data_IF_744330922451
#
_entry.id   IF_744330922451
#
_cell.length_a   1.000
_cell.length_b   1.000
_cell.length_c   1.000
_cell.angle_alpha   90.00
_cell.angle_beta   90.00
_cell.angle_gamma   90.00
#
_symmetry.space_group_name_H-M   'P 1'
#
loop_
_entity.id
_entity.type
_entity.pdbx_description
1 polymer ?
#
# COMPACT_ATOMS: atom_id res chain seq x y z
N UNK A 1 -26.86 -0.82 17.91
CA UNK A 1 -26.49 -1.72 18.62
C UNK A 1 -25.43 -1.04 19.66
N UNK A 2 -25.80 -0.17 20.55
CA UNK A 2 -24.46 -0.32 21.36
C UNK A 2 -23.67 -0.90 21.80
N UNK A 3 -22.58 -1.63 21.21
CA UNK A 3 -21.63 -2.41 21.40
C UNK A 3 -21.14 -2.27 22.96
N UNK A 4 -20.99 -3.66 23.60
CA UNK A 4 -21.30 -4.04 25.28
C UNK A 4 -19.70 -3.52 25.41
N UNK A 5 -18.97 -3.88 24.62
CA UNK A 5 -17.03 -3.52 25.19
C UNK A 5 -17.27 -1.72 25.33
N UNK A 6 -18.34 -0.87 25.46
CA UNK A 6 -18.17 0.59 25.77
C UNK A 6 -18.91 1.17 27.47
N UNK A 7 -19.38 0.07 27.36
CA UNK A 7 -20.29 0.24 28.85
C UNK A 7 -19.40 0.28 30.03
N UNK A 8 -18.10 0.55 29.95
CA UNK A 8 -17.40 0.54 30.96
C UNK A 8 -16.69 1.86 31.03
N UNK A 9 -16.69 2.07 29.66
CA UNK A 9 -15.47 3.48 29.35
C UNK A 9 -16.71 4.76 29.88
N UNK A 10 -16.12 5.79 30.69
CA UNK A 10 -16.36 7.01 30.86
C UNK A 10 -15.03 8.17 30.82
N UNK A 11 -16.00 9.36 31.06
CA UNK A 11 -14.75 10.63 31.42
C UNK A 11 -13.81 10.42 31.94
N UNK A 12 -13.70 9.19 33.44
CA UNK A 12 -12.56 9.10 33.84
C UNK A 12 -11.56 8.03 33.97
N UNK A 13 -11.82 7.08 32.93
CA UNK A 13 -10.41 5.84 32.23
C UNK A 13 -9.79 6.84 31.94
N UNK A 14 -8.55 5.96 32.12
CA UNK A 14 -7.07 6.32 31.75
C UNK A 14 -7.42 6.55 30.27
N UNK A 15 -6.29 7.08 29.78
CA UNK A 15 -6.04 7.00 27.93
C UNK A 15 -5.97 5.74 27.33
N UNK A 16 -4.67 4.66 28.51
CA UNK A 16 -3.93 3.15 28.32
C UNK A 16 -5.25 2.09 28.11
N UNK A 17 -6.17 2.27 29.61
CA UNK A 17 -7.18 1.59 29.55
C UNK A 17 -8.34 2.02 28.32
N UNK A 18 -8.67 2.85 28.17
CA UNK A 18 -9.63 3.22 27.12
C UNK A 18 -8.64 2.59 25.56
N UNK A 19 -7.58 2.51 25.78
CA UNK A 19 -7.01 1.84 24.12
C UNK A 19 -6.93 0.55 24.24
N UNK A 20 -7.20 0.21 25.26
CA UNK A 20 -7.71 -1.71 25.50
C UNK A 20 -8.43 -1.79 24.55
N UNK A 21 -10.17 -1.04 25.11
CA UNK A 21 -11.59 -1.35 24.86
C UNK A 21 -11.51 -0.80 23.35
N UNK A 22 -10.60 -0.31 22.78
CA UNK A 22 -10.91 -0.07 21.42
C UNK A 22 -10.22 -0.46 20.76
N UNK A 23 -8.99 -1.42 20.92
CA UNK A 23 -8.40 -2.57 20.05
C UNK A 23 -9.75 -3.65 20.29
N UNK A 24 -10.28 -4.20 21.07
CA UNK A 24 -11.68 -5.36 21.00
C UNK A 24 -12.38 -4.52 20.16
N UNK A 25 -12.85 -3.32 19.96
CA UNK A 25 -13.83 -2.58 19.11
C UNK A 25 -13.30 -3.00 18.00
N UNK A 26 -11.79 -2.59 17.54
CA UNK A 26 -11.66 -2.21 16.26
C UNK A 26 -11.43 -3.56 15.55
N UNK A 27 -11.07 -5.04 16.72
CA UNK A 27 -11.41 -6.35 16.35
C UNK A 27 -12.72 -6.47 15.90
N UNK A 28 -13.62 -6.63 16.86
CA UNK A 28 -14.82 -6.99 16.38
C UNK A 28 -15.22 -6.08 15.11
N UNK A 29 -15.15 -4.93 14.74
CA UNK A 29 -15.14 -4.48 13.65
C UNK A 29 -14.85 -4.94 12.15
N UNK A 30 -14.06 -5.96 12.28
CA UNK A 30 -13.47 -6.70 11.40
C UNK A 30 -12.43 -5.62 10.49
N UNK A 31 -11.41 -5.11 11.35
CA UNK A 31 -10.57 -3.94 11.00
C UNK A 31 -9.48 -5.15 10.81
N UNK A 32 -8.30 -4.76 9.51
CA UNK A 32 -7.26 -5.64 9.23
C UNK A 32 -6.50 -5.58 10.59
N UNK A 33 -5.70 -6.70 11.00
CA UNK A 33 -4.45 -6.70 12.16
C UNK A 33 -3.30 -5.10 11.45
N UNK A 34 -3.32 -4.95 10.54
CA UNK A 34 -2.27 -3.96 10.18
C UNK A 34 -2.79 -2.36 10.20
N UNK A 35 -3.93 -2.09 10.00
CA UNK A 35 -4.83 -1.38 10.98
C UNK A 35 -5.17 -0.94 11.88
N UNK A 36 -5.32 -2.08 12.59
CA UNK A 36 -5.03 -2.25 14.35
C UNK A 36 -3.71 -1.48 14.87
N UNK A 37 -3.01 -2.58 14.18
CA UNK A 37 -1.29 -2.10 15.01
C UNK A 37 -1.31 -0.90 14.81
N UNK A 38 -1.22 -0.16 13.58
CA UNK A 38 -1.38 0.97 12.79
C UNK A 38 -1.87 2.52 14.22
N UNK A 39 -3.04 2.01 13.97
CA UNK A 39 -4.06 2.74 14.72
C UNK A 39 -3.47 3.06 16.20
N UNK A 40 -3.64 1.77 16.83
CA UNK A 40 -2.97 1.93 18.11
C UNK A 40 -1.50 2.86 18.49
N UNK A 41 -0.47 2.27 17.81
CA UNK A 41 0.90 2.61 17.12
C UNK A 41 0.46 4.21 17.71
N UNK A 42 -0.12 4.88 16.85
CA UNK A 42 -0.46 6.51 16.99
C UNK A 42 -1.04 6.79 17.89
N UNK A 43 -1.91 6.12 18.68
CA UNK A 43 -2.69 6.37 20.22
C UNK A 43 -1.26 5.72 20.99
N UNK A 44 -0.10 5.35 21.18
CA UNK A 44 0.46 4.67 22.36
C UNK A 44 1.35 6.18 22.47
N UNK A 45 1.25 6.45 20.96
CA UNK A 45 2.43 8.13 21.16
C UNK A 45 2.11 8.88 21.24
N UNK A 46 0.23 9.20 21.46
CA UNK A 46 -0.34 10.36 22.25
C UNK A 46 0.16 9.58 23.87
N UNK A 47 -0.06 8.45 24.06
CA UNK A 47 -0.11 8.11 25.71
C UNK A 47 1.06 8.37 26.38
N UNK A 48 2.06 8.29 25.32
CA UNK A 48 3.64 8.45 25.92
C UNK A 48 3.70 9.88 26.08
N UNK A 49 3.15 10.76 25.42
CA UNK A 49 3.62 12.45 25.03
C UNK A 49 2.76 12.93 26.36
N UNK A 50 1.32 12.85 26.88
CA UNK A 50 0.63 12.62 27.94
C UNK A 50 1.08 12.36 29.07
N UNK A 51 0.54 12.64 30.53
CA UNK A 51 1.08 12.18 31.71
C UNK A 51 0.38 11.08 31.70
N UNK A 52 1.30 10.21 32.63
CA UNK A 52 0.22 8.51 32.66
C UNK A 52 -1.02 8.11 32.61
N UNK A 53 -1.53 9.10 33.88
CA UNK A 53 -2.70 8.97 34.61
C UNK A 53 -3.89 10.05 33.77
N UNK A 54 -3.62 10.39 32.39
CA UNK A 54 -4.36 11.34 31.98
C UNK A 54 -5.81 10.78 31.53
N UNK A 55 -6.95 10.83 32.13
CA UNK A 55 -7.94 10.79 31.61
C UNK A 55 -8.67 11.09 30.42
N UNK A 56 -9.44 9.99 29.40
CA UNK A 56 -10.06 10.62 28.67
C UNK A 56 -10.66 11.92 28.78
N UNK A 57 -11.84 11.97 29.52
CA UNK A 57 -12.49 13.05 29.91
C UNK A 57 -11.96 14.94 30.06
N UNK A 58 -10.35 14.85 30.24
CA UNK A 58 -9.73 16.06 30.09
C UNK A 58 -8.62 16.48 29.05
N UNK A 59 -8.77 15.32 27.90
CA UNK A 59 -8.10 15.69 26.94
C UNK A 59 -8.66 16.47 25.84
N UNK A 60 -8.04 17.48 25.80
CA UNK A 60 -8.61 18.75 25.09
C UNK A 60 -8.05 18.88 23.73
N UNK A 61 -8.53 19.55 22.68
CA UNK A 61 -8.36 20.21 21.34
C UNK A 61 -6.84 20.66 21.57
N UNK A 62 -6.14 21.56 22.80
CA UNK A 62 -5.02 22.06 22.90
C UNK A 62 -3.85 20.52 22.96
N UNK A 63 -4.19 19.77 23.86
CA UNK A 63 -3.64 18.61 23.83
C UNK A 63 -3.23 17.90 22.67
N UNK A 64 -4.12 17.53 21.91
CA UNK A 64 -3.95 17.39 20.56
C UNK A 64 -3.31 18.29 19.44
N UNK A 65 -3.42 19.35 19.67
CA UNK A 65 -2.58 19.92 18.63
C UNK A 65 -1.03 20.18 19.27
N UNK A 66 -0.46 19.87 20.23
CA UNK A 66 0.50 20.22 20.57
C UNK A 66 1.07 18.92 20.55
N UNK A 67 0.73 17.57 20.89
CA UNK A 67 0.85 16.55 20.47
C UNK A 67 1.53 16.45 18.95
N UNK A 68 0.39 17.05 17.87
CA UNK A 68 0.63 17.06 16.39
C UNK A 68 2.19 17.94 16.20
N UNK A 69 2.01 19.14 16.98
CA UNK A 69 3.02 19.68 16.72
C UNK A 69 4.83 19.23 16.91
N UNK A 70 4.69 18.65 18.39
CA UNK A 70 5.57 17.77 18.65
C UNK A 70 6.14 16.54 18.32
N UNK A 71 5.33 15.96 17.38
CA UNK A 71 5.32 15.34 16.33
C UNK A 71 6.64 15.45 15.07
N UNK A 72 6.03 17.17 14.53
CA UNK A 72 6.30 17.68 13.83
C UNK A 72 7.67 17.42 14.23
N UNK A 73 8.03 18.80 14.71
CA UNK A 73 9.32 19.90 15.36
C UNK A 73 10.21 19.29 16.22
N UNK A 74 9.59 18.41 17.38
CA UNK A 74 10.43 18.33 19.10
C UNK A 74 11.17 17.02 18.86
N UNK A 75 9.89 15.99 18.20
CA UNK A 75 10.45 14.25 18.25
C UNK A 75 11.52 13.93 17.92
N UNK A 76 12.93 14.40 17.39
CA UNK A 76 14.16 13.84 17.11
C UNK A 76 13.80 12.56 15.95
N UNK A 77 12.56 12.28 15.89
CA UNK A 77 12.14 11.09 14.76
C UNK A 77 11.58 11.82 13.47
N UNK A 78 12.06 12.23 12.20
CA UNK A 78 10.97 13.00 11.16
C UNK A 78 9.58 11.89 11.25
N UNK A 79 9.05 13.32 10.97
CA UNK A 79 7.47 12.94 10.94
C UNK A 79 7.17 13.05 9.22
N UNK A 80 6.86 12.29 8.32
CA UNK A 80 6.44 12.92 6.74
C UNK A 80 4.95 13.38 6.88
N UNK A 81 4.96 14.30 5.98
CA UNK A 81 3.03 14.85 5.92
C UNK A 81 2.21 13.76 6.13
N UNK A 82 2.56 12.55 5.19
CA UNK A 82 1.73 11.61 4.97
C UNK A 82 1.56 10.68 6.32
N UNK A 83 2.92 10.38 6.99
CA UNK A 83 2.54 9.87 8.41
C UNK A 83 1.38 10.95 9.38
N UNK A 84 1.76 11.64 9.39
CA UNK A 84 0.71 12.84 10.21
C UNK A 84 -0.26 13.09 9.89
N UNK A 85 -0.73 13.41 9.05
CA UNK A 85 -2.09 12.55 8.05
C UNK A 85 -2.82 12.01 8.81
N UNK A 86 -1.86 10.40 8.42
CA UNK A 86 -2.70 9.17 8.67
C UNK A 86 -2.63 8.98 10.62
N UNK A 87 -2.07 9.77 11.15
CA UNK A 87 -2.25 9.83 12.93
C UNK A 87 -3.07 10.93 13.31
N UNK A 88 -3.78 12.01 12.45
CA UNK A 88 -4.76 12.66 12.63
C UNK A 88 -5.87 12.01 12.20
N UNK A 89 -6.14 10.88 11.25
CA UNK A 89 -7.10 10.00 11.03
C UNK A 89 -7.36 8.97 12.13
N UNK A 90 -6.30 8.22 12.69
CA UNK A 90 -6.14 7.39 14.38
C UNK A 90 -7.14 8.25 15.20
N UNK A 91 -6.42 9.28 15.68
CA UNK A 91 -6.46 10.43 16.86
C UNK A 91 -8.24 10.55 16.74
N UNK A 92 -9.15 11.25 15.03
CA UNK A 92 -10.00 11.14 15.03
C UNK A 92 -11.22 10.14 14.98
N UNK A 93 -10.12 9.34 14.58
CA UNK A 93 -11.50 7.54 15.15
C UNK A 93 -11.55 7.32 16.42
N UNK A 94 -10.64 7.54 17.15
CA UNK A 94 -10.42 7.08 18.55
C UNK A 94 -11.15 7.95 19.53
N UNK A 95 -11.44 9.47 19.05
CA UNK A 95 -12.67 10.27 19.64
C UNK A 95 -13.31 10.44 19.21
N UNK A 96 -13.70 10.18 18.27
CA UNK A 96 -15.42 9.93 17.77
C UNK A 96 -15.90 8.95 18.41
N UNK A 97 -15.43 7.60 18.49
CA UNK A 97 -15.70 6.10 18.96
C UNK A 97 -16.04 6.61 20.43
N UNK A 98 -15.37 7.17 21.44
CA UNK A 98 -15.61 7.63 22.41
C UNK A 98 -16.83 8.63 23.18
N UNK A 99 -16.59 9.36 21.59
CA UNK A 99 -18.17 10.32 21.78
C UNK A 99 -19.18 10.10 21.25
N UNK A 100 -19.43 8.93 20.31
CA UNK A 100 -20.36 8.19 20.25
C UNK A 100 -20.77 7.18 21.29
N UNK A 101 -20.06 6.72 21.50
CA UNK A 101 -20.16 5.81 23.03
C UNK A 101 -20.68 6.36 23.82
N UNK A 102 -20.53 7.55 23.94
CA UNK A 102 -21.05 8.31 25.41
C UNK A 102 -20.09 8.61 26.68
N UNK A 103 -18.87 7.96 26.13
CA UNK A 103 -17.93 8.25 27.27
C UNK A 103 -17.46 9.68 27.77
N UNK A 104 -17.17 10.63 26.52
CA UNK A 104 -17.13 12.07 26.61
C UNK A 104 -18.30 12.63 25.58
N UNK A 105 -18.14 13.78 26.43
CA UNK A 105 -19.42 14.59 25.79
C UNK A 105 -19.17 15.66 24.88
N UNK A 106 -17.65 16.06 24.25
CA UNK A 106 -17.59 16.70 23.19
C UNK A 106 -16.35 15.94 22.49
N UNK A 107 -15.63 15.83 21.33
CA UNK A 107 -14.85 15.25 20.31
C UNK A 107 -13.80 16.51 20.21
N UNK A 108 -12.82 16.40 21.21
CA UNK A 108 -11.73 17.10 21.07
C UNK A 108 -10.79 17.06 19.70
N UNK A 109 -10.67 15.92 18.79
CA UNK A 109 -10.47 16.14 17.42
C UNK A 109 -11.10 16.00 16.54
N UNK A 110 -12.29 16.82 16.45
CA UNK A 110 -13.55 16.68 15.43
C UNK A 110 -12.51 18.68 14.78
N UNK A 111 -12.04 19.22 15.38
CA UNK A 111 -11.63 20.45 15.32
C UNK A 111 -10.45 20.54 14.66
N UNK A 112 -9.50 19.54 14.85
CA UNK A 112 -8.13 19.16 14.61
C UNK A 112 -7.99 19.50 12.81
N UNK A 113 -7.34 20.19 12.34
CA UNK A 113 -6.96 20.16 11.21
C UNK A 113 -5.92 19.28 10.63
N UNK A 114 -6.49 18.82 9.38
CA UNK A 114 -5.95 17.78 8.50
C UNK A 114 -5.58 18.43 7.44
N UNK A 115 -4.08 18.85 7.27
CA UNK A 115 -3.82 18.92 5.32
C UNK A 115 -4.27 18.25 4.95
N UNK A 116 -4.47 18.65 3.35
CA UNK A 116 -4.40 18.03 2.57
C UNK A 116 -2.66 17.79 2.07
N UNK A 117 -2.70 16.25 1.99
CA UNK A 117 -0.93 16.02 1.37
C UNK A 117 -1.24 15.16 -0.05
N UNK A 118 -0.50 15.88 -1.08
CA UNK A 118 -0.07 15.73 -2.00
C UNK A 118 1.04 14.77 -2.11
N UNK A 119 0.59 13.37 -2.21
CA UNK A 119 1.98 12.54 -2.37
C UNK A 119 2.84 12.70 -3.60
N UNK A 120 3.84 12.68 -3.64
CA UNK A 120 4.91 12.94 -4.35
C UNK A 120 4.36 12.11 -6.44
N UNK A 121 5.05 12.22 -6.94
CA UNK A 121 5.03 11.39 -8.41
C UNK A 121 5.98 10.35 -7.67
N UNK A 122 5.39 8.92 -8.02
CA UNK A 122 6.05 7.73 -7.93
C UNK A 122 7.26 8.18 -9.06
N UNK A 123 8.24 7.65 -8.62
CA UNK A 123 9.07 6.53 -9.23
C UNK A 123 9.18 5.40 -10.16
N UNK A 124 8.98 5.40 -11.69
CA UNK A 124 8.74 4.48 -12.25
C UNK A 124 10.29 4.04 -13.33
N UNK A 125 10.14 2.71 -13.91
CA UNK A 125 11.53 2.69 -14.55
C UNK A 125 11.64 2.85 -15.81
N UNK A 126 12.13 2.67 -16.76
CA UNK A 126 12.67 3.32 -18.29
C UNK A 126 11.74 2.19 -18.66
N UNK A 127 12.03 1.94 -20.24
CA UNK A 127 11.62 0.61 -21.13
C UNK A 127 13.10 0.29 -21.02
N UNK A 128 14.16 1.12 -21.04
CA UNK A 128 15.26 0.00 -21.28
C UNK A 128 15.85 -0.29 -19.92
N UNK A 129 15.28 0.18 -18.59
CA UNK A 129 16.02 -0.21 -17.44
C UNK A 129 15.01 -1.48 -17.70
N UNK A 130 14.13 -1.70 -17.94
CA UNK A 130 12.54 -3.21 -17.73
C UNK A 130 13.79 -3.62 -18.68
N UNK A 131 14.01 -3.60 -19.44
CA UNK A 131 14.52 -4.57 -20.16
C UNK A 131 16.12 -5.31 -20.02
N UNK A 132 16.76 -4.51 -19.18
CA UNK A 132 17.97 -4.41 -18.45
C UNK A 132 17.46 -5.65 -17.14
N UNK A 133 16.62 -5.18 -16.65
CA UNK A 133 16.52 -6.04 -15.02
C UNK A 133 15.88 -7.52 -15.78
N UNK A 134 15.03 -7.02 -16.61
CA UNK A 134 14.09 -8.65 -17.77
C UNK A 134 15.76 -9.34 -18.25
N UNK A 135 16.42 -8.72 -18.40
CA UNK A 135 17.66 -9.70 -19.27
C UNK A 135 18.25 -10.73 -17.93
N UNK A 136 18.89 -9.53 -16.62
CA UNK A 136 19.74 -9.85 -15.70
C UNK A 136 18.76 -10.85 -15.14
N UNK A 137 17.58 -11.05 -14.83
CA UNK A 137 16.77 -12.00 -14.32
C UNK A 137 16.74 -13.29 -15.40
N UNK A 138 16.90 -12.93 -16.38
CA UNK A 138 17.15 -14.09 -17.59
C UNK A 138 18.51 -14.97 -17.28
N UNK A 139 19.68 -14.51 -16.99
CA UNK A 139 20.98 -14.23 -16.69
C UNK A 139 20.93 -15.68 -15.40
N UNK A 140 20.07 -14.93 -14.50
CA UNK A 140 20.00 -15.72 -13.25
C UNK A 140 19.18 -17.57 -13.15
N UNK A 141 18.10 -17.08 -14.21
CA UNK A 141 17.42 -18.36 -14.64
C UNK A 141 18.00 -19.13 -15.22
N UNK A 142 19.16 -18.91 -16.11
CA UNK A 142 19.81 -19.51 -16.98
C UNK A 142 21.43 -20.12 -16.52
N UNK A 143 21.86 -19.26 -15.46
CA UNK A 143 23.06 -19.52 -14.71
C UNK A 143 23.58 -21.40 -14.07
N UNK A 144 24.86 -21.34 -13.53
CA UNK A 144 25.22 -22.43 -13.18
C UNK A 144 24.39 -22.75 -11.56
N UNK A 145 23.97 -21.86 -11.29
CA UNK A 145 23.12 -21.75 -9.93
C UNK A 145 21.74 -21.30 -10.06
N UNK A 146 20.71 -21.68 -11.06
CA UNK A 146 19.70 -20.76 -11.12
C UNK A 146 18.67 -20.69 -10.37
N UNK A 147 18.17 -19.19 -10.27
CA UNK A 147 17.01 -18.43 -9.44
C UNK A 147 16.36 -18.09 -10.48
N UNK A 148 15.09 -18.86 -9.79
CA UNK A 148 13.79 -18.18 -10.90
C UNK A 148 13.01 -17.32 -9.83
N UNK A 149 13.29 -17.01 -8.60
CA UNK A 149 12.52 -15.97 -8.36
C UNK A 149 12.25 -14.25 -8.80
N UNK A 150 13.56 -14.35 -8.83
CA UNK A 150 13.68 -12.81 -9.22
C UNK A 150 12.92 -12.41 -10.76
N UNK A 151 12.87 -13.39 -12.04
CA UNK A 151 12.15 -13.09 -12.92
C UNK A 151 10.60 -13.12 -12.82
N UNK A 152 10.31 -14.29 -12.18
CA UNK A 152 8.56 -14.88 -11.81
C UNK A 152 8.51 -13.80 -10.92
N UNK A 153 9.13 -12.84 -9.71
CA UNK A 153 8.76 -12.15 -9.17
C UNK A 153 8.34 -10.97 -10.10
N UNK A 154 9.53 -10.38 -10.99
CA UNK A 154 9.30 -9.20 -11.37
C UNK A 154 8.64 -8.91 -12.43
N UNK A 155 8.47 -10.18 -13.43
CA UNK A 155 7.90 -10.09 -14.64
C UNK A 155 5.99 -10.10 -14.39
N UNK A 156 5.90 -11.10 -12.91
CA UNK A 156 4.71 -10.68 -12.67
C UNK A 156 3.66 -9.47 -12.49
N UNK A 157 5.06 -8.91 -11.28
CA UNK A 157 4.23 -7.47 -11.05
C UNK A 157 4.02 -6.70 -12.62
N UNK A 158 5.06 -6.53 -13.22
CA UNK A 158 4.90 -6.01 -14.38
C UNK A 158 3.91 -6.06 -15.50
N UNK A 159 3.40 -7.08 -15.58
CA UNK A 159 2.39 -8.03 -16.26
C UNK A 159 1.22 -7.57 -15.81
N UNK A 160 0.90 -7.95 -14.42
CA UNK A 160 -0.41 -7.57 -14.13
C UNK A 160 -0.79 -6.52 -12.72
N UNK A 161 0.59 -5.36 -12.31
CA UNK A 161 0.07 -4.73 -11.24
C UNK A 161 -0.46 -5.35 -10.17
N UNK A 162 0.14 -6.16 -9.71
CA UNK A 162 -0.32 -6.76 -8.80
C UNK A 162 0.26 -6.33 -7.57
N UNK A 163 -0.52 -6.17 -6.13
CA UNK A 163 -0.21 -5.51 -4.96
C UNK A 163 0.50 -6.36 -4.23
N UNK A 164 1.80 -5.81 -3.53
CA UNK A 164 2.58 -6.32 -2.80
C UNK A 164 1.54 -7.51 -1.48
N UNK A 165 0.52 -7.28 -1.29
CA UNK A 165 -0.35 -8.42 -0.29
C UNK A 165 -1.05 -8.53 -0.77
N UNK A 166 -1.46 -8.69 -2.30
CA UNK A 166 -2.45 -9.96 -3.08
C UNK A 166 -1.16 -10.86 -3.39
N UNK A 167 0.21 -10.44 -4.17
CA UNK A 167 1.29 -11.54 -3.62
C UNK A 167 1.74 -12.48 -3.22
N UNK A 168 1.78 -11.81 -2.03
CA UNK A 168 1.97 -12.83 -0.85
C UNK A 168 1.01 -13.80 -0.49
N UNK A 169 -0.23 -13.43 -0.74
CA UNK A 169 -1.45 -14.51 -0.76
C UNK A 169 -1.84 -15.29 -2.10
N UNK A 170 -0.86 -15.17 -3.30
CA UNK A 170 -1.12 -16.24 -4.18
C UNK A 170 -0.88 -17.24 -3.52
N UNK A 171 -1.39 -18.88 -4.28
CA UNK A 171 -0.94 -20.00 -4.59
C UNK A 171 -0.93 -20.61 -5.50
N UNK A 172 -0.10 -21.52 -5.81
CA UNK A 172 -0.66 -22.48 -7.10
C UNK A 172 -1.61 -22.54 -7.80
N UNK A 173 -2.91 -23.04 -6.95
CA UNK A 173 -3.93 -22.87 -7.28
C UNK A 173 -5.08 -21.53 -7.99
N UNK A 174 -4.17 -20.55 -7.76
CA UNK A 174 -5.02 -18.94 -8.11
C UNK A 174 -4.03 -19.29 -9.73
N UNK A 175 -2.82 -20.24 -10.35
CA UNK A 175 -2.83 -19.78 -11.64
C UNK A 175 -3.39 -21.02 -12.24
N UNK A 176 -4.46 -20.34 -13.61
CA UNK A 176 -5.23 -21.04 -14.45
C UNK A 176 -4.21 -21.20 -15.60
N UNK A 177 -3.74 -22.46 -16.14
CA UNK A 177 -3.07 -22.73 -17.21
C UNK A 177 -3.87 -23.19 -18.30
N UNK A 178 -5.47 -23.49 -17.95
CA UNK A 178 -5.63 -23.89 -19.49
C UNK A 178 -7.06 -23.46 -19.38
N UNK A 179 -6.96 -21.84 -19.29
CA UNK A 179 -7.70 -20.97 -19.19
C UNK A 179 -8.20 -20.86 -20.78
N UNK A 180 -9.32 -20.98 -21.16
CA UNK A 180 -10.15 -20.70 -22.89
C UNK A 180 -9.51 -19.63 -23.06
N UNK A 181 -8.63 -18.28 -23.06
CA UNK A 181 -7.87 -17.21 -23.34
C UNK A 181 -6.89 -17.32 -22.84
N UNK A 182 -6.07 -18.23 -23.04
CA UNK A 182 -4.90 -18.28 -21.83
C UNK A 182 -4.30 -18.53 -20.91
N UNK A 183 -3.60 -18.62 -20.51
CA UNK A 183 -3.06 -18.54 -18.94
C UNK A 183 -3.31 -17.48 -18.33
N UNK A 184 -3.84 -17.69 -17.08
CA UNK A 184 -4.07 -16.53 -16.38
C UNK A 184 -3.76 -16.32 -14.82
N UNK A 185 -3.38 -15.75 -14.05
CA UNK A 185 -3.28 -15.13 -12.86
C UNK A 185 -5.04 -15.08 -12.32
N UNK A 186 -5.48 -15.48 -11.12
CA UNK A 186 -6.73 -15.01 -10.54
C UNK A 186 -6.28 -14.82 -9.08
N UNK A 187 -6.69 -13.18 -9.07
CA UNK A 187 -6.53 -12.80 -7.37
C UNK A 187 -7.59 -12.71 -6.56
N UNK A 188 -7.56 -13.24 -5.70
CA UNK A 188 -8.88 -13.33 -4.99
C UNK A 188 -8.91 -12.61 -3.16
N UNK A 189 -10.14 -12.46 -2.85
CA UNK A 189 -9.99 -12.23 -1.49
C UNK A 189 -10.09 -12.94 -0.31
N UNK A 190 -9.89 -13.25 1.16
CA UNK A 190 -10.43 -14.17 1.94
C UNK A 190 -11.85 -13.62 2.44
N UNK A 191 -11.41 -11.54 2.43
CA UNK A 191 -12.53 -10.71 3.36
C UNK A 191 -13.93 -10.88 2.05
N UNK A 192 -14.86 -10.76 2.57
CA UNK A 192 -16.14 -10.60 1.21
C UNK A 192 -15.75 -8.71 1.27
N UNK A 193 -15.60 -7.57 1.65
CA UNK A 193 -15.40 -6.27 1.46
C UNK A 193 -14.22 -5.94 0.16
N UNK A 194 -13.91 -6.87 0.80
CA UNK A 194 -12.78 -6.68 -0.82
C UNK A 194 -13.06 -7.70 -2.06
N UNK A 195 -13.92 -8.50 -2.22
CA UNK A 195 -14.32 -8.97 -3.47
C UNK A 195 -14.39 -8.41 -4.37
N UNK A 196 -14.67 -7.16 -4.74
CA UNK A 196 -15.28 -6.53 -5.42
C UNK A 196 -13.99 -5.85 -6.23
N UNK A 197 -12.60 -6.48 -5.84
CA UNK A 197 -10.66 -5.93 -6.58
C UNK A 197 -10.62 -7.26 -7.00
N UNK A 198 -11.32 -8.62 -6.77
CA UNK A 198 -11.37 -10.10 -7.38
C UNK A 198 -11.30 -9.94 -9.10
N UNK A 199 -10.12 -10.55 -9.44
CA UNK A 199 -10.04 -10.52 -11.23
C UNK A 199 -9.04 -11.21 -11.88
N UNK A 200 -9.15 -11.75 -12.88
CA UNK A 200 -8.50 -12.69 -13.60
C UNK A 200 -7.42 -11.52 -14.34
N UNK A 201 -6.43 -11.94 -14.38
CA UNK A 201 -5.45 -11.31 -15.46
C UNK A 201 -4.15 -12.16 -16.30
N UNK A 202 -4.27 -12.06 -17.41
CA UNK A 202 -3.38 -12.94 -18.24
C UNK A 202 -1.80 -13.12 -18.12
N UNK A 203 -1.12 -14.20 -18.45
CA UNK A 203 0.08 -14.12 -17.76
C UNK A 203 0.58 -14.98 -19.65
N UNK A 204 2.06 -14.32 -19.59
CA UNK A 204 2.80 -14.75 -20.60
C UNK A 204 2.85 -15.97 -20.57
N UNK A 205 3.61 -16.84 -22.18
CA UNK A 205 4.24 -17.96 -22.07
C UNK A 205 5.50 -18.06 -21.53
N UNK A 206 6.45 -17.06 -21.59
CA UNK A 206 7.57 -16.94 -20.88
C UNK A 206 7.71 -17.24 -19.56
N UNK A 207 6.27 -17.00 -18.24
CA UNK A 207 6.14 -16.67 -17.24
C UNK A 207 5.73 -18.19 -17.10
N UNK A 208 4.91 -18.80 -17.74
CA UNK A 208 4.08 -20.08 -17.45
C UNK A 208 5.55 -21.03 -17.73
N UNK A 209 6.63 -21.03 -18.67
CA UNK A 209 7.51 -22.11 -18.79
C UNK A 209 8.39 -21.69 -16.90
N UNK A 210 8.89 -20.55 -16.60
CA UNK A 210 9.78 -20.03 -15.79
C UNK A 210 8.80 -20.41 -14.48
N UNK A 211 7.62 -20.83 -14.70
CA UNK A 211 6.56 -21.00 -13.23
C UNK A 211 6.89 -22.70 -13.08
N UNK A 212 6.33 -23.27 -14.25
CA UNK A 212 6.81 -24.78 -14.57
C UNK A 212 8.15 -25.31 -13.71
N UNK A 213 9.28 -24.80 -13.99
CA UNK A 213 11.05 -25.02 -13.84
C UNK A 213 10.70 -24.23 -11.98
N UNK A 214 10.20 -23.61 -11.90
CA UNK A 214 10.22 -22.54 -10.43
C UNK A 214 9.54 -23.32 -9.73
N UNK A 215 8.50 -24.35 -9.80
CA UNK A 215 7.38 -25.25 -8.81
C UNK A 215 8.08 -26.66 -8.80
N UNK A 216 9.69 -26.75 -9.41
CA UNK A 216 10.30 -28.04 -9.18
C UNK A 216 11.34 -27.40 -8.53
N UNK A 217 11.93 -26.60 -8.79
CA UNK A 217 13.05 -25.74 -8.21
C UNK A 217 12.49 -25.94 -6.75
N UNK A 218 11.64 -25.29 -6.17
CA UNK A 218 11.11 -24.90 -4.82
C UNK A 218 9.85 -25.09 -4.68
N UNK A 219 9.94 -26.69 -4.96
CA UNK A 219 8.78 -27.60 -4.29
C UNK A 219 7.27 -26.84 -3.22
N UNK A 220 6.14 -26.12 -4.38
CA UNK A 220 5.95 -25.23 -4.00
C UNK A 220 4.29 -26.14 -3.34
N UNK A 221 4.06 -25.34 -2.55
CA UNK A 221 2.86 -26.58 -1.95
C UNK A 221 1.93 -24.95 -1.28
N UNK A 222 1.58 -24.83 0.20
CA UNK A 222 0.46 -23.42 0.09
C UNK A 222 0.68 -21.81 -0.98
N UNK A 223 1.68 -21.18 -1.08
CA UNK A 223 2.54 -20.23 -1.11
C UNK A 223 3.04 -20.04 -2.59
N UNK A 224 2.95 -19.65 -3.31
CA UNK A 224 3.38 -19.47 -4.52
C UNK A 224 4.92 -18.61 -4.05
N UNK A 225 4.86 -17.31 -3.60
CA UNK A 225 6.69 -16.96 -3.11
C UNK A 225 6.21 -17.06 -1.54
N UNK A 226 6.96 -18.41 -1.19
CA UNK A 226 6.70 -18.62 0.50
C UNK A 226 8.36 -17.63 1.01
N UNK A 227 8.20 -16.56 0.81
CA UNK A 227 9.01 -15.87 1.40
C UNK A 227 8.54 -14.69 2.43
N UNK A 228 8.77 -13.88 3.28
CA UNK A 228 8.31 -12.42 3.83
C UNK A 228 8.33 -11.72 2.85
N UNK A 229 7.53 -10.21 3.26
CA UNK A 229 6.94 -9.38 2.17
C UNK A 229 8.62 -8.27 1.70
N UNK A 230 9.14 -8.78 3.57
CA UNK A 230 10.58 -8.15 3.03
C UNK A 230 12.11 -8.60 2.40
N UNK A 231 11.81 -9.87 2.51
CA UNK A 231 12.66 -10.79 1.56
C UNK A 231 12.37 -10.26 -0.08
N UNK A 232 10.81 -10.62 -0.70
CA UNK A 232 10.32 -10.32 -1.96
C UNK A 232 11.04 -9.05 -2.29
N UNK A 233 10.46 -7.68 -1.50
CA UNK A 233 11.24 -6.26 -1.55
C UNK A 233 13.07 -6.66 -2.28
N UNK A 234 13.64 -7.39 -1.29
CA UNK A 234 15.33 -7.51 -0.89
C UNK A 234 15.33 -8.23 -2.93
N UNK A 235 14.49 -9.14 -2.78
CA UNK A 235 14.81 -9.70 -4.41
C UNK A 235 14.76 -8.59 -5.76
N UNK A 236 13.69 -7.91 -5.29
CA UNK A 236 13.74 -6.84 -6.55
C UNK A 236 14.42 -5.54 -6.04
N UNK A 237 15.10 -5.57 -4.97
CA UNK A 237 16.62 -4.78 -5.45
C UNK A 237 17.59 -4.65 -5.47
N UNK A 238 18.21 -6.15 -5.18
CA UNK A 238 19.46 -6.98 -5.35
C UNK A 238 19.09 -7.22 -7.12
N UNK A 239 18.62 -7.72 -7.87
CA UNK A 239 17.74 -7.77 -8.98
C UNK A 239 18.28 -5.86 -9.69
N UNK A 240 17.57 -5.09 -9.35
CA UNK A 240 17.59 -3.98 -9.65
C UNK A 240 19.28 -3.29 -9.67
N UNK A 241 19.99 -3.66 -8.69
CA UNK A 241 21.57 -3.15 -8.70
C UNK A 241 22.01 -4.11 -9.31
N UNK A 242 21.98 -5.29 -10.06
CA UNK A 242 22.65 -5.97 -10.65
C UNK A 242 22.28 -5.81 -11.97
N UNK A 243 21.48 -5.55 -12.12
CA UNK A 243 20.94 -4.57 -13.42
C UNK A 243 21.56 -3.31 -13.93
N UNK A 244 22.20 -2.68 -12.85
CA UNK A 244 22.95 -1.36 -12.97
C UNK A 244 21.84 -0.54 -12.76
N UNK A 245 20.48 -0.78 -12.36
CA UNK A 245 19.68 0.33 -12.06
C UNK A 245 20.05 1.64 -10.58
N UNK A 246 20.22 2.89 -10.73
CA UNK A 246 20.45 3.76 -9.78
C UNK A 246 19.58 3.55 -8.61
N UNK A 247 18.26 3.27 -9.00
CA UNK A 247 16.71 3.66 -8.84
C UNK A 247 16.55 2.46 -7.34
N UNK A 248 16.16 2.54 -6.55
CA UNK A 248 15.74 1.05 -5.80
C UNK A 248 14.57 0.67 -6.18
N UNK A 249 14.86 -0.52 -6.54
CA UNK A 249 13.70 -1.36 -7.12
C UNK A 249 13.07 -1.75 -6.16
N UNK A 250 11.49 -1.38 -6.48
CA UNK A 250 10.39 -1.87 -5.04
C UNK A 250 9.13 -2.55 -6.08
N UNK A 251 8.55 -3.17 -4.97
CA UNK A 251 6.97 -3.45 -5.68
C UNK A 251 5.89 -2.20 -6.12
N UNK A 252 6.45 -0.95 -5.26
CA UNK A 252 5.48 0.13 -5.65
C UNK A 252 6.07 0.70 -7.47
N UNK A 253 7.67 0.71 -7.44
CA UNK A 253 7.97 1.04 -8.90
C UNK A 253 7.41 0.19 -9.59
N UNK A 254 8.07 -1.04 -9.31
CA UNK A 254 7.38 -2.35 -10.58
C UNK A 254 5.68 -2.14 -11.06
N UNK A 255 4.86 -2.31 -9.98
CA UNK A 255 3.63 -1.35 -10.21
C UNK A 255 2.98 -0.51 -10.82
N UNK A 256 3.85 0.86 -10.31
CA UNK A 256 3.57 1.79 -11.12
C UNK A 256 4.11 2.03 -13.02
N UNK A 257 4.97 1.16 -13.34
CA UNK A 257 6.27 0.95 -14.74
C UNK A 257 4.93 0.42 -15.01
N UNK A 258 4.20 -0.93 -13.96
CA UNK A 258 2.78 -1.75 -15.40
C UNK A 258 1.88 -0.68 -15.30
N UNK A 259 1.31 0.46 -14.50
CA UNK A 259 0.24 0.77 -14.84
C UNK A 259 0.68 2.16 -16.01
N UNK A 260 1.90 2.27 -16.26
CA UNK A 260 2.25 3.38 -16.88
C UNK A 260 2.63 3.10 -18.02
N UNK A 261 2.98 1.59 -18.25
CA UNK A 261 3.10 1.12 -20.24
C UNK A 261 2.08 0.89 -20.29
N UNK A 262 0.73 0.20 -19.70
CA UNK A 262 -0.57 0.25 -20.28
C UNK A 262 -1.30 1.51 -20.43
N UNK A 263 -0.55 2.32 -19.57
CA UNK A 263 -1.34 3.63 -20.16
C UNK A 263 -1.04 4.56 -21.29
N UNK A 264 0.35 4.29 -21.86
CA UNK A 264 1.36 4.42 -23.06
C UNK A 264 0.90 3.82 -24.11
N UNK A 265 0.35 2.65 -24.10
CA UNK A 265 -0.12 1.60 -25.07
C UNK A 265 -1.48 2.25 -25.37
N UNK A 266 -2.33 3.31 -24.52
CA UNK A 266 -3.52 3.74 -24.68
C UNK A 266 -5.02 2.35 -24.38
N UNK A 267 -4.48 1.86 -23.29
CA UNK A 267 -5.11 0.53 -22.88
C UNK A 267 -6.23 1.12 -22.03
N UNK A 268 -7.79 1.27 -22.18
CA UNK A 268 -8.63 1.59 -21.75
C UNK A 268 -8.37 1.81 -19.96
N UNK A 269 -8.73 3.16 -19.94
CA UNK A 269 -8.49 3.28 -18.13
C UNK A 269 -9.37 2.46 -17.39
N UNK A 270 -10.72 1.98 -17.82
CA UNK A 270 -11.29 1.02 -16.56
C UNK A 270 -10.97 -0.08 -16.77
N UNK A 271 -10.08 -0.53 -18.12
CA UNK A 271 -9.31 -1.97 -17.57
C UNK A 271 -8.00 -1.81 -16.90
N UNK A 272 -7.47 -0.33 -17.27
CA UNK A 272 -6.15 -0.21 -15.87
C UNK A 272 -6.73 -0.15 -14.71
N UNK A 273 -7.65 0.36 -14.14
CA UNK A 273 -8.08 0.46 -13.07
C UNK A 273 -8.49 -0.85 -12.87
N UNK A 274 -9.10 -1.43 -13.32
CA UNK A 274 -9.69 -3.31 -12.67
C UNK A 274 -8.05 -3.81 -13.21
N UNK A 275 -7.36 -3.78 -13.62
CA UNK A 275 -6.30 -4.62 -13.70
C UNK A 275 -5.79 -4.50 -12.46
N UNK A 276 -5.65 -2.71 -11.87
CA UNK A 276 -5.04 -2.45 -10.58
C UNK A 276 -5.72 -2.99 -9.19
N UNK A 277 -7.02 -3.56 -9.38
CA UNK A 277 -8.10 -3.69 -8.22
C UNK A 277 -8.25 -2.24 -7.36
N UNK A 278 -8.73 -1.81 -7.55
CA UNK A 278 -8.91 0.14 -7.01
C UNK A 278 -10.20 0.39 -7.36
N UNK A 279 -10.60 1.32 -6.32
CA UNK A 279 -11.79 2.04 -6.58
C UNK A 279 -11.62 3.05 -7.88
N UNK A 280 -12.72 3.62 -8.36
CA UNK A 280 -13.17 4.89 -8.78
C UNK A 280 -12.04 6.08 -8.45
N UNK A 281 -12.60 6.18 -7.19
CA UNK A 281 -12.02 7.51 -6.14
C UNK A 281 -10.76 7.02 -6.14
N UNK A 282 -9.86 6.04 -5.93
CA UNK A 282 -8.54 6.03 -6.03
C UNK A 282 -7.68 6.25 -7.85
N UNK A 283 -8.26 5.89 -8.50
CA UNK A 283 -8.19 5.90 -9.65
C UNK A 283 -8.05 7.77 -9.97
N UNK A 284 -9.37 8.23 -9.75
CA UNK A 284 -9.11 9.72 -10.37
C UNK A 284 -7.91 10.07 -10.05
N UNK A 285 -7.23 9.60 -8.68
CA UNK A 285 -6.05 10.68 -8.05
C UNK A 285 -4.74 9.93 -8.94
N UNK A 286 -4.91 8.67 -9.41
CA UNK A 286 -3.98 7.57 -9.94
C UNK A 286 -3.60 8.38 -11.40
N UNK A 287 -4.93 8.33 -12.14
CA UNK A 287 -5.24 8.85 -13.35
C UNK A 287 -4.41 10.27 -14.25
N UNK A 288 -4.47 11.13 -12.92
CA UNK A 288 -3.60 12.06 -13.16
C UNK A 288 -2.26 11.94 -12.91
N UNK A 289 -1.48 11.00 -11.91
CA UNK A 289 -0.44 10.92 -11.93
C UNK A 289 0.30 9.86 -13.12
N UNK A 290 -0.55 9.26 -14.00
CA UNK A 290 -0.27 8.67 -14.96
C UNK A 290 -0.34 9.55 -16.24
N UNK A 291 -1.20 10.29 -15.98
CA UNK A 291 -0.76 11.46 -17.34
C UNK A 291 0.07 12.42 -17.06
N UNK A 292 1.20 12.48 -15.97
CA UNK A 292 2.09 13.41 -16.14
C UNK A 292 3.16 12.51 -16.18
N UNK A 293 3.18 11.30 -15.74
CA UNK A 293 4.49 10.12 -15.62
C UNK A 293 4.72 9.53 -17.35
N UNK A 294 3.50 9.81 -17.59
CA UNK A 294 3.54 9.47 -19.37
C UNK A 294 4.27 10.61 -20.37
N UNK A 295 3.68 11.75 -19.79
CA UNK A 295 4.50 13.11 -20.83
C UNK A 295 5.93 13.43 -20.18
N UNK A 296 6.55 13.19 -18.85
CA UNK A 296 7.72 13.56 -18.55
C UNK A 296 9.08 12.68 -19.21
N UNK A 297 8.52 11.15 -19.79
CA UNK A 297 9.33 10.29 -20.29
C UNK A 297 9.15 10.02 -21.66
N UNK A 298 8.40 11.16 -22.39
CA UNK A 298 8.73 11.12 -23.64
C UNK A 298 9.68 12.39 -24.23
N UNK A 299 10.29 13.53 -23.36
CA UNK A 299 10.81 14.10 -23.72
C UNK A 299 10.11 15.67 -24.70
N UNK A 300 9.07 15.45 -24.22
CA UNK A 300 8.27 17.06 -24.72
C UNK A 300 8.55 17.74 -23.29
N UNK A 301 9.43 18.62 -23.41
CA UNK A 301 9.92 19.77 -22.95
C UNK A 301 8.72 20.93 -23.23
N UNK A 302 8.55 21.28 -22.02
CA UNK A 302 7.68 22.36 -21.47
C UNK A 302 8.30 23.41 -22.19
N UNK A 303 7.81 23.85 -23.20
CA UNK A 303 7.71 25.10 -24.37
C UNK A 303 6.38 25.75 -23.24
N UNK A 304 6.49 26.71 -22.33
CA UNK A 304 6.12 27.85 -21.76
C UNK A 304 5.70 28.55 -23.21
N UNK A 305 4.15 28.34 -22.80
CA UNK A 305 2.99 29.05 -23.78
C UNK A 305 3.33 30.39 -23.09
N UNK A 306 4.06 31.62 -23.72
CA UNK A 306 4.29 32.79 -23.85
C UNK A 306 3.16 33.51 -24.23
N UNK A 307 2.15 33.61 -23.18
CA UNK A 307 0.85 34.80 -23.44
C UNK A 307 1.27 35.60 -24.14
N UNK A 308 0.94 36.21 -25.50
CA UNK A 308 1.05 37.43 -25.82
C UNK A 308 0.18 38.65 -25.12
N UNK A 309 0.78 39.69 -24.14
CA UNK A 309 0.21 40.79 -24.01
C UNK A 309 -0.57 41.62 -25.01
N UNK A 310 -1.73 41.94 -25.12
CA UNK A 310 -2.07 43.25 -25.93
C UNK A 310 -3.18 43.66 -25.62
#
# INVERSE_FOLDING_TARGET
>A
MINESSAHINTRTTLPSALLAWEIFLTDQGSSPHTITAFLGDLHLLASYLPPDRQVGEISLADLNNFLRWMENERNVPCSPKTLARRITSLKSFFRWLHEGGAIQANPAEKVVQKSVRSPLPEVLTPDEVTRIIDTAREYRQGPDPDLRSFLLFTLILETGIKKGECLSLSPNHINLDASNGPLVFIRYASPQNRYKERKLPLSEEWIEAYHEYRVQYQLDDRLFPWSARMLEYVLEDLGKDAGITKRVSFSMCRWTSAVQDWRSGIDQNKIRQKLGISEVQFREISRKLHTLSRDQSGEDLTEESTPES
#
